data_IF_459674603474
#
_entry.id   IF_459674603474
#
_cell.length_a   1.000
_cell.length_b   1.000
_cell.length_c   1.000
_cell.angle_alpha   90.00
_cell.angle_beta   90.00
_cell.angle_gamma   90.00
#
_symmetry.space_group_name_H-M   'P 1'
#
loop_
_entity.id
_entity.type
_entity.pdbx_description
1 polymer ?
#
# COMPACT_ATOMS: atom_id res chain seq x y z
N UNK A 1 -10.67 23.36 4.96
CA UNK A 1 -9.67 21.94 4.87
C UNK A 1 -9.41 21.93 6.31
N UNK A 2 -9.23 20.93 7.03
CA UNK A 2 -8.85 20.97 8.23
C UNK A 2 -7.25 19.64 8.30
N UNK A 3 -6.65 20.37 9.14
CA UNK A 3 -5.26 19.31 8.79
C UNK A 3 -5.24 18.96 10.33
N UNK A 4 -4.84 17.21 10.14
CA UNK A 4 -4.67 16.02 11.26
C UNK A 4 -4.31 16.89 12.70
N UNK A 5 -2.92 18.05 12.11
CA UNK A 5 -1.80 18.86 13.28
C UNK A 5 -3.16 19.89 14.05
N UNK A 6 -3.89 20.39 13.43
CA UNK A 6 -4.47 21.01 14.02
C UNK A 6 -5.87 20.43 14.84
N UNK A 7 -6.09 19.43 14.46
CA UNK A 7 -6.90 18.52 15.35
C UNK A 7 -5.97 18.46 16.53
N UNK A 8 -4.59 17.44 16.51
CA UNK A 8 -3.96 17.11 17.18
C UNK A 8 -3.94 18.35 18.64
N UNK A 9 -3.54 19.54 17.95
CA UNK A 9 -3.58 20.91 18.63
C UNK A 9 -4.64 21.05 19.60
N UNK A 10 -5.41 21.76 18.72
CA UNK A 10 -7.06 21.99 19.13
C UNK A 10 -8.26 21.41 20.20
N UNK A 11 -7.79 19.85 20.16
CA UNK A 11 -8.97 18.63 20.33
C UNK A 11 -8.00 17.74 21.38
N UNK A 12 -7.04 17.55 21.06
CA UNK A 12 -6.41 16.00 21.29
C UNK A 12 -5.56 16.63 23.02
N UNK A 13 -4.24 17.51 22.40
CA UNK A 13 -3.58 18.21 23.79
C UNK A 13 -4.01 18.79 24.84
N UNK A 14 -4.95 19.66 24.26
CA UNK A 14 -5.85 20.54 25.47
C UNK A 14 -6.61 19.11 26.90
N UNK A 15 -6.73 17.85 26.34
CA UNK A 15 -6.97 16.93 26.84
C UNK A 15 -6.42 16.23 27.59
N UNK A 16 -5.44 16.00 26.61
CA UNK A 16 -4.19 15.14 27.42
C UNK A 16 -3.44 15.72 28.47
N UNK A 17 -3.39 17.26 28.00
CA UNK A 17 -2.01 17.80 28.95
C UNK A 17 -3.11 18.10 30.51
N UNK A 18 -4.21 18.17 30.30
CA UNK A 18 -5.09 17.94 31.64
C UNK A 18 -5.40 17.31 32.18
N UNK A 19 -5.34 16.00 31.75
CA UNK A 19 -5.40 14.23 32.27
C UNK A 19 -3.99 14.51 32.87
N UNK A 20 -2.80 14.61 32.52
CA UNK A 20 -1.34 14.62 32.98
C UNK A 20 -0.72 15.53 33.96
N UNK A 21 -1.61 16.76 34.21
CA UNK A 21 -1.65 17.53 34.73
C UNK A 21 -2.36 17.51 36.41
N UNK A 22 -3.64 16.74 36.17
CA UNK A 22 -4.83 15.98 37.43
C UNK A 22 -3.93 14.94 37.85
N UNK A 23 -3.11 14.29 36.95
CA UNK A 23 -2.75 12.90 37.89
C UNK A 23 -1.53 13.16 38.41
N UNK A 24 -0.21 13.49 38.10
CA UNK A 24 0.62 14.89 38.50
C UNK A 24 0.35 15.19 40.00
N UNK A 25 -1.02 15.98 39.81
CA UNK A 25 -1.18 16.57 40.74
C UNK A 25 -1.81 15.84 42.10
N UNK A 26 -2.67 14.55 41.26
CA UNK A 26 -2.91 13.65 42.30
C UNK A 26 -2.01 12.63 43.24
N UNK A 27 -0.87 12.46 42.43
CA UNK A 27 0.33 11.92 43.06
C UNK A 27 1.29 13.08 43.40
N UNK A 28 0.68 14.25 44.19
CA UNK A 28 1.17 15.27 45.17
C UNK A 28 2.21 16.06 44.37
N UNK A 29 2.38 15.93 43.36
CA UNK A 29 3.25 17.26 42.70
C UNK A 29 2.50 18.56 42.96
N UNK A 30 3.44 19.84 43.11
CA UNK A 30 2.94 21.09 43.58
C UNK A 30 2.98 21.79 41.96
N UNK A 31 1.73 22.97 41.98
CA UNK A 31 1.41 23.20 40.27
C UNK A 31 2.77 23.53 39.67
N UNK A 32 4.16 24.60 40.78
CA UNK A 32 5.14 24.33 40.05
C UNK A 32 5.74 23.12 39.23
N UNK A 33 6.07 21.87 40.49
CA UNK A 33 6.77 21.07 39.76
C UNK A 33 5.36 20.31 38.43
N UNK A 34 4.02 20.57 38.32
CA UNK A 34 3.34 20.26 37.30
C UNK A 34 3.96 21.30 35.86
N UNK A 35 3.91 22.39 36.25
CA UNK A 35 4.08 23.00 35.22
C UNK A 35 5.71 23.20 34.92
N UNK A 36 6.56 23.17 35.43
CA UNK A 36 7.94 22.80 35.49
C UNK A 36 8.10 20.61 34.14
N UNK A 37 7.42 20.14 34.51
CA UNK A 37 7.57 18.75 34.41
C UNK A 37 6.64 19.00 32.63
N UNK A 38 6.15 19.28 32.52
CA UNK A 38 5.00 19.44 31.29
C UNK A 38 5.57 20.71 30.48
N UNK A 39 6.47 21.61 30.87
CA UNK A 39 6.89 22.81 30.50
C UNK A 39 5.73 23.77 30.13
N UNK A 40 4.69 24.48 31.02
CA UNK A 40 3.73 25.10 30.68
C UNK A 40 3.99 26.08 31.90
N UNK A 41 3.24 27.18 32.12
CA UNK A 41 2.87 27.85 32.90
C UNK A 41 2.16 27.61 33.85
N UNK A 42 2.24 28.13 35.23
CA UNK A 42 1.42 27.56 36.34
C UNK A 42 -0.01 28.05 36.24
N UNK A 43 -0.46 28.54 35.50
CA UNK A 43 -1.59 29.49 35.26
C UNK A 43 -2.40 28.68 34.61
N UNK A 44 -1.40 27.86 33.27
CA UNK A 44 -2.14 26.50 33.08
C UNK A 44 -2.50 25.07 33.10
N UNK A 45 -1.47 25.51 34.18
CA UNK A 45 -1.72 23.99 35.16
C UNK A 45 -3.06 24.57 35.68
N UNK A 46 -3.11 25.74 36.50
CA UNK A 46 -4.16 25.70 37.80
C UNK A 46 -5.84 25.92 36.62
N UNK A 47 -5.56 26.49 35.37
CA UNK A 47 -6.76 26.09 34.72
C UNK A 47 -7.46 24.71 33.79
N UNK A 48 -6.38 23.64 34.09
CA UNK A 48 -5.96 21.94 33.69
C UNK A 48 -6.73 21.63 34.98
N UNK A 49 -6.18 21.62 36.14
CA UNK A 49 -6.70 21.05 37.70
C UNK A 49 -7.97 21.68 37.97
N UNK A 50 -8.32 22.72 37.49
CA UNK A 50 -9.74 23.21 37.53
C UNK A 50 -10.98 23.09 36.86
N UNK A 51 -10.56 22.40 35.74
CA UNK A 51 -11.38 22.22 34.63
C UNK A 51 -12.44 23.08 33.50
N UNK A 52 -11.55 23.99 33.65
CA UNK A 52 -11.58 25.41 32.93
C UNK A 52 -11.45 25.14 31.18
N UNK A 53 -10.92 24.10 31.64
CA UNK A 53 -10.48 23.58 29.65
C UNK A 53 -11.29 22.27 29.46
N UNK A 54 -12.18 22.97 28.01
CA UNK A 54 -12.92 21.86 27.16
C UNK A 54 -12.11 20.45 26.97
N UNK A 55 -12.70 19.56 27.79
CA UNK A 55 -12.03 17.94 27.33
C UNK A 55 -13.01 17.31 26.34
N UNK A 56 -12.38 16.67 25.59
CA UNK A 56 -13.23 15.91 24.39
C UNK A 56 -13.31 14.30 24.74
N UNK A 57 -14.24 13.81 25.32
CA UNK A 57 -14.49 12.30 26.39
C UNK A 57 -14.20 11.24 25.86
N UNK A 58 -14.23 11.83 24.65
CA UNK A 58 -13.54 10.48 23.49
C UNK A 58 -12.11 10.17 23.72
N UNK A 59 -11.55 11.26 24.39
CA UNK A 59 -10.27 11.21 24.57
C UNK A 59 -9.69 10.57 25.78
N UNK A 60 -10.44 11.30 27.21
CA UNK A 60 -10.87 10.98 28.35
C UNK A 60 -10.90 9.30 28.85
N UNK A 61 -12.16 8.93 27.70
CA UNK A 61 -12.33 7.42 28.18
C UNK A 61 -11.07 6.73 27.11
N UNK A 62 -10.23 7.23 25.97
CA UNK A 62 -9.66 6.23 25.35
C UNK A 62 -8.64 5.55 26.28
N UNK A 63 -8.45 3.90 26.53
CA UNK A 63 -7.45 3.37 27.08
C UNK A 63 -6.01 3.42 26.66
N UNK A 64 -5.79 3.93 25.81
CA UNK A 64 -4.42 4.18 24.94
C UNK A 64 -3.90 5.15 25.79
N UNK A 65 -4.54 6.37 25.60
CA UNK A 65 -4.38 7.51 26.67
C UNK A 65 -4.06 7.43 28.28
N UNK A 66 -5.62 6.81 28.19
CA UNK A 66 -4.96 6.44 29.92
C UNK A 66 -4.21 5.64 30.49
N UNK A 67 -3.60 4.62 29.93
CA UNK A 67 -2.63 3.85 29.78
C UNK A 67 -0.95 4.20 29.88
N UNK A 68 -0.67 5.51 29.07
CA UNK A 68 0.34 6.49 28.72
C UNK A 68 0.28 7.44 29.93
N UNK A 69 -0.94 8.28 30.15
CA UNK A 69 -1.03 9.39 31.12
C UNK A 69 -0.41 8.72 32.55
N UNK A 70 -1.10 7.59 33.41
CA UNK A 70 -0.22 6.30 34.14
C UNK A 70 1.17 6.43 34.31
N UNK A 71 1.07 5.81 32.80
CA UNK A 71 3.12 5.84 32.86
C UNK A 71 3.45 6.84 33.39
N UNK A 72 3.17 7.89 32.34
CA UNK A 72 3.99 9.27 32.51
C UNK A 72 3.92 9.64 33.61
N UNK A 73 3.28 10.00 34.43
CA UNK A 73 2.80 10.77 35.97
C UNK A 73 3.63 9.56 36.60
N UNK A 74 3.17 8.36 36.72
CA UNK A 74 4.06 7.53 37.73
C UNK A 74 5.52 7.48 37.80
N UNK A 75 6.16 7.18 35.94
CA UNK A 75 7.62 7.78 36.10
C UNK A 75 8.27 9.16 35.81
N UNK A 76 7.71 9.84 35.76
CA UNK A 76 7.85 11.47 36.40
C UNK A 76 7.68 11.63 38.03
N UNK A 77 7.08 10.87 38.54
CA UNK A 77 6.95 11.54 39.33
C UNK A 77 8.15 10.71 40.84
N UNK A 78 8.41 9.54 40.21
CA UNK A 78 9.54 8.81 41.02
C UNK A 78 10.68 8.76 40.14
N UNK A 79 11.05 9.87 38.97
CA UNK A 79 11.87 9.83 38.34
C UNK A 79 12.84 8.56 37.35
N UNK A 80 12.19 7.70 36.91
CA UNK A 80 12.04 6.64 36.36
C UNK A 80 11.92 6.85 34.62
N UNK A 81 11.55 8.23 34.40
CA UNK A 81 11.72 8.85 33.11
C UNK A 81 12.04 10.07 33.18
N UNK A 82 12.72 10.32 32.03
CA UNK A 82 12.91 11.98 31.67
C UNK A 82 11.41 12.62 30.98
N UNK A 83 11.86 13.71 31.20
CA UNK A 83 10.85 14.80 29.81
C UNK A 83 10.93 14.85 28.73
N UNK A 84 12.18 14.23 28.21
CA UNK A 84 12.55 14.01 26.90
C UNK A 84 11.69 12.45 26.62
N UNK A 85 11.95 11.59 27.43
CA UNK A 85 11.07 10.41 27.45
C UNK A 85 9.62 10.43 27.08
N UNK A 86 9.43 10.97 28.17
CA UNK A 86 7.86 11.54 28.53
C UNK A 86 7.06 11.84 27.30
N UNK A 87 8.12 12.90 26.73
CA UNK A 87 7.70 13.71 24.73
C UNK A 87 7.58 12.76 24.13
N UNK A 88 8.48 11.55 24.39
CA UNK A 88 9.03 10.49 23.08
C UNK A 88 7.79 9.57 22.79
N UNK A 89 7.35 9.30 24.07
CA UNK A 89 6.09 8.46 24.45
C UNK A 89 4.74 9.18 23.53
N UNK A 90 4.53 10.15 24.26
CA UNK A 90 3.69 10.81 23.86
C UNK A 90 2.95 11.22 22.65
N UNK A 91 4.62 11.20 22.01
CA UNK A 91 4.43 11.31 20.16
C UNK A 91 3.86 10.17 19.56
N UNK A 92 5.00 9.03 20.14
CA UNK A 92 4.49 7.33 19.74
C UNK A 92 2.99 7.28 19.68
N UNK A 93 2.63 7.50 20.73
CA UNK A 93 0.94 7.48 20.78
C UNK A 93 0.39 8.24 20.09
N UNK A 94 0.26 9.99 19.70
CA UNK A 94 0.07 10.77 19.31
C UNK A 94 0.19 9.90 17.20
N UNK A 95 0.98 9.46 16.98
CA UNK A 95 1.48 9.03 15.23
C UNK A 95 0.14 7.49 15.19
N UNK A 96 0.36 6.72 16.30
CA UNK A 96 -0.88 5.52 16.63
C UNK A 96 -2.07 6.03 16.44
N UNK A 97 -2.64 6.93 17.72
CA UNK A 97 -3.97 7.58 17.36
C UNK A 97 -4.39 8.18 16.44
N UNK A 98 -3.39 8.37 15.11
CA UNK A 98 -3.85 9.33 13.98
C UNK A 98 -3.87 8.19 12.87
N UNK A 99 -3.27 7.01 13.05
CA UNK A 99 -3.32 5.78 12.02
C UNK A 99 -4.44 5.13 12.31
N UNK A 100 -6.19 5.67 12.80
CA UNK A 100 -7.16 4.93 13.24
C UNK A 100 -7.54 4.93 14.27
N UNK A 101 -7.23 5.71 15.43
CA UNK A 101 -7.48 5.81 16.70
C UNK A 101 -8.26 7.11 17.16
N UNK A 102 -8.29 7.55 17.87
CA UNK A 102 -9.33 8.41 18.72
C UNK A 102 -8.96 9.72 18.30
N UNK A 103 -7.63 10.10 17.60
CA UNK A 103 -7.44 10.98 16.89
C UNK A 103 -7.71 11.10 15.31
N UNK A 104 -7.51 9.94 14.35
CA UNK A 104 -8.68 9.90 13.40
C UNK A 104 -10.22 10.25 13.02
N UNK A 105 -10.80 10.04 14.26
CA UNK A 105 -12.36 10.12 14.93
C UNK A 105 -12.56 11.34 14.81
N UNK A 106 -11.36 12.29 15.56
CA UNK A 106 -11.89 13.38 15.62
C UNK A 106 -11.65 14.40 14.42
N UNK A 107 -10.92 13.84 13.82
CA UNK A 107 -10.47 14.43 12.17
C UNK A 107 -11.75 14.44 11.38
N UNK A 108 -12.66 12.89 11.50
CA UNK A 108 -13.70 12.47 10.82
C UNK A 108 -14.78 13.41 11.46
N UNK A 109 -15.01 13.28 12.62
CA UNK A 109 -15.79 14.74 13.14
C UNK A 109 -15.65 16.17 12.57
N UNK A 110 -14.82 16.10 12.42
CA UNK A 110 -14.36 17.79 12.08
C UNK A 110 -13.99 18.29 10.80
N UNK A 111 -14.16 16.79 9.78
CA UNK A 111 -14.40 16.53 8.45
C UNK A 111 -15.00 16.15 7.77
N UNK A 112 -16.32 15.80 7.54
CA UNK A 112 -17.34 14.70 7.68
C UNK A 112 -16.95 13.96 6.02
N UNK A 113 -16.53 14.71 5.44
CA UNK A 113 -16.00 14.27 3.60
C UNK A 113 -14.90 12.79 3.44
N UNK A 114 -14.57 12.99 5.03
CA UNK A 114 -13.37 11.96 5.27
C UNK A 114 -14.07 10.44 5.01
N UNK A 115 -15.34 10.54 5.99
CA UNK A 115 -16.18 9.15 5.81
C UNK A 115 -16.54 8.96 4.69
N UNK A 116 -16.74 9.47 3.50
CA UNK A 116 -17.02 8.81 2.25
C UNK A 116 -15.53 8.53 1.32
N UNK A 117 -14.41 9.01 1.89
CA UNK A 117 -13.70 8.83 0.68
C UNK A 117 -12.73 7.32 1.30
N UNK A 118 -12.74 6.65 0.51
CA UNK A 118 -12.68 4.81 0.29
C UNK A 118 -11.01 5.16 0.89
N UNK A 119 -10.41 4.49 1.94
CA UNK A 119 -8.95 4.62 1.87
C UNK A 119 -8.91 5.52 3.34
N UNK A 120 -9.91 6.21 3.62
CA UNK A 120 -9.50 7.28 4.69
C UNK A 120 -8.14 6.93 6.33
N UNK A 121 -8.32 5.43 6.51
CA UNK A 121 -7.47 4.83 7.25
C UNK A 121 -6.03 4.93 7.23
N UNK A 122 -5.96 5.03 5.34
CA UNK A 122 -4.49 5.14 4.76
C UNK A 122 -3.91 6.48 4.89
N UNK A 123 -4.74 7.40 4.96
CA UNK A 123 -4.12 9.03 4.89
C UNK A 123 -3.23 8.63 5.69
N UNK A 124 -3.58 8.23 7.71
CA UNK A 124 -3.26 8.98 8.67
C UNK A 124 -1.67 7.86 9.23
N UNK A 125 -1.74 7.01 8.06
CA UNK A 125 -0.90 5.50 8.43
C UNK A 125 0.60 6.25 7.58
N UNK A 126 1.66 6.39 9.00
CA UNK A 126 2.55 6.81 8.34
C UNK A 126 3.73 5.77 6.97
N UNK A 127 3.31 4.56 7.41
CA UNK A 127 3.87 3.46 6.52
C UNK A 127 2.95 3.29 5.12
N UNK A 128 1.89 3.81 5.11
CA UNK A 128 0.54 3.76 4.67
C UNK A 128 -0.19 3.95 3.31
N UNK A 129 -0.87 3.78 2.93
CA UNK A 129 -2.00 4.06 1.91
C UNK A 129 -1.51 5.04 0.60
N UNK A 130 -1.61 6.31 0.83
CA UNK A 130 -1.02 7.05 0.16
C UNK A 130 0.35 7.49 -0.16
N UNK A 131 0.91 6.90 0.81
CA UNK A 131 2.95 7.35 0.47
C UNK A 131 2.96 5.71 -0.44
N UNK A 132 2.18 4.76 0.15
CA UNK A 132 2.16 3.37 -1.02
C UNK A 132 1.60 3.41 -2.28
N UNK A 133 0.60 4.19 -2.43
CA UNK A 133 -0.09 4.28 -3.83
C UNK A 133 0.62 5.17 -4.85
N UNK A 134 1.16 6.10 -4.36
CA UNK A 134 2.36 7.06 -4.68
C UNK A 134 3.50 6.21 -5.60
N UNK A 135 3.81 5.73 -4.02
CA UNK A 135 5.25 4.94 -4.32
C UNK A 135 4.52 3.81 -5.68
N UNK A 136 3.95 2.43 -5.59
CA UNK A 136 3.37 2.52 -6.64
C UNK A 136 3.15 3.00 -8.13
N UNK A 137 2.22 3.72 -8.11
CA UNK A 137 1.85 4.71 -8.90
C UNK A 137 3.41 5.31 -10.24
N UNK A 138 4.19 5.68 -9.11
CA UNK A 138 4.94 6.36 -9.37
C UNK A 138 6.71 5.32 -10.08
N UNK A 139 6.33 4.16 -9.30
CA UNK A 139 7.37 2.82 -9.60
C UNK A 139 6.86 2.33 -11.01
N UNK A 140 5.41 2.37 -11.08
CA UNK A 140 4.57 1.82 -12.73
C UNK A 140 5.36 3.05 -13.84
N UNK A 141 5.25 4.10 -13.43
CA UNK A 141 5.09 5.33 -14.65
C UNK A 141 6.98 5.37 -14.85
N UNK A 142 8.00 4.94 -13.89
CA UNK A 142 9.09 4.50 -13.81
C UNK A 142 9.40 3.63 -15.11
N UNK A 143 9.00 2.20 -14.67
CA UNK A 143 8.81 1.10 -15.25
C UNK A 143 8.31 1.45 -16.84
N UNK A 144 7.04 1.92 -16.70
CA UNK A 144 6.33 2.46 -18.30
C UNK A 144 7.35 3.15 -19.52
N UNK A 145 8.37 3.88 -18.61
CA UNK A 145 9.06 5.03 -19.11
C UNK A 145 10.06 4.03 -20.14
N UNK A 146 10.68 3.04 -19.37
CA UNK A 146 11.31 2.11 -19.84
C UNK A 146 10.92 1.21 -21.00
N UNK A 147 9.72 0.57 -20.41
CA UNK A 147 9.23 -0.56 -21.51
C UNK A 147 9.13 0.32 -22.53
N UNK A 148 8.59 0.82 -23.16
CA UNK A 148 8.05 1.53 -23.94
C UNK A 148 9.10 2.26 -25.22
N UNK A 149 10.42 2.75 -24.22
CA UNK A 149 11.79 3.24 -25.13
C UNK A 149 12.63 1.80 -25.32
N UNK A 150 12.22 0.21 -24.76
CA UNK A 150 12.67 -1.04 -25.77
C UNK A 150 12.36 -0.76 -27.08
N UNK A 151 13.14 -0.70 -27.81
CA UNK A 151 13.46 -1.40 -29.09
C UNK A 151 12.63 -2.42 -29.60
N UNK A 152 11.95 -2.72 -30.18
CA UNK A 152 10.70 -3.68 -30.53
C UNK A 152 9.55 -3.85 -29.54
N UNK A 153 9.39 -3.22 -28.60
CA UNK A 153 8.36 -3.79 -27.44
C UNK A 153 7.19 -2.94 -28.40
N UNK A 154 7.01 -2.26 -29.29
CA UNK A 154 5.76 -2.26 -30.20
C UNK A 154 5.04 -3.62 -30.63
N UNK A 155 6.04 -4.60 -31.11
CA UNK A 155 5.82 -6.11 -31.46
C UNK A 155 5.54 -7.01 -30.59
N UNK A 156 5.83 -6.62 -29.35
CA UNK A 156 5.32 -7.64 -28.58
C UNK A 156 3.86 -7.17 -27.64
N UNK A 157 2.86 -5.81 -28.32
CA UNK A 157 2.01 -5.50 -27.63
C UNK A 157 0.96 -6.40 -29.09
N UNK A 158 0.05 -6.91 -27.61
CA UNK A 158 -1.06 -7.68 -28.55
C UNK A 158 -2.43 -6.68 -29.58
N UNK A 159 -3.34 -7.52 -30.28
CA UNK A 159 -4.51 -6.49 -30.82
C UNK A 159 -4.82 -5.84 -30.00
N UNK A 160 -5.54 -6.51 -28.61
CA UNK A 160 -6.14 -6.21 -27.64
C UNK A 160 -5.53 -5.03 -26.60
N UNK A 161 -4.06 -4.67 -26.41
CA UNK A 161 -4.04 -3.90 -26.00
C UNK A 161 -2.79 -4.53 -24.77
N UNK A 162 -1.74 -4.14 -24.37
CA UNK A 162 -1.25 -4.54 -23.45
C UNK A 162 -1.16 -3.48 -22.10
N UNK A 163 -1.26 -3.72 -20.75
CA UNK A 163 -1.17 -3.27 -19.57
C UNK A 163 -0.01 -3.49 -18.62
N UNK A 164 0.71 -2.96 -18.26
CA UNK A 164 1.45 -3.47 -17.26
C UNK A 164 0.82 -2.78 -15.48
N UNK A 165 0.39 -3.26 -15.00
CA UNK A 165 0.07 -3.38 -13.74
C UNK A 165 1.06 -3.72 -12.03
N UNK A 166 0.77 -2.86 -11.56
CA UNK A 166 1.37 -3.06 -9.71
C UNK A 166 0.66 -2.87 -8.92
N UNK A 167 0.36 -3.42 -7.88
CA UNK A 167 -0.71 -3.59 -6.85
C UNK A 167 -0.24 -3.42 -5.34
N UNK A 168 -1.03 -2.91 -4.66
CA UNK A 168 -0.72 -2.63 -3.11
C UNK A 168 0.13 -3.83 -2.47
N UNK A 169 0.58 -3.37 -1.59
CA UNK A 169 0.75 -4.89 -0.68
C UNK A 169 0.21 -5.27 -0.58
N UNK A 170 -0.87 -4.86 0.42
CA UNK A 170 -2.15 -5.62 0.97
C UNK A 170 -3.70 -6.18 -0.46
N UNK A 171 -3.06 -5.77 -1.60
CA UNK A 171 -3.84 -6.12 -2.66
C UNK A 171 -4.80 -7.50 -2.67
N UNK A 172 -6.73 -6.73 -2.46
CA UNK A 172 -7.59 -8.10 -2.46
C UNK A 172 -8.65 -7.59 -3.59
N UNK A 173 -8.25 -6.21 -4.37
CA UNK A 173 -9.33 -6.25 -5.88
C UNK A 173 -9.18 -5.33 -6.69
N UNK A 174 -9.58 -5.38 -7.65
CA UNK A 174 -9.40 -4.71 -8.90
C UNK A 174 -8.53 -3.17 -8.41
N UNK A 175 -9.13 -2.36 -7.42
CA UNK A 175 -9.28 -1.05 -7.30
C UNK A 175 -7.54 -0.88 -6.04
N UNK A 176 -7.25 -2.25 -6.10
CA UNK A 176 -6.00 -1.92 -4.59
C UNK A 176 -4.65 -1.67 -6.36
N UNK A 177 -5.03 -2.29 -7.78
CA UNK A 177 -3.79 -2.47 -8.68
C UNK A 177 -3.95 -1.15 -9.25
N UNK A 178 -2.84 -0.75 -9.78
CA UNK A 178 -2.32 0.83 -10.90
C UNK A 178 -2.33 -0.11 -12.09
N UNK A 179 -2.68 0.56 -13.02
CA UNK A 179 -2.44 0.17 -14.22
C UNK A 179 -2.78 1.61 -15.51
N UNK A 180 -2.00 1.24 -16.63
CA UNK A 180 -2.69 2.07 -17.82
C UNK A 180 -3.90 2.28 -18.67
N UNK A 181 -4.51 3.61 -18.04
CA UNK A 181 -6.15 3.76 -18.15
C UNK A 181 -6.00 4.14 -19.92
N UNK A 182 -6.74 2.47 -20.44
CA UNK A 182 -7.06 2.32 -21.88
C UNK A 182 -6.10 1.90 -22.82
N UNK A 183 -5.34 0.84 -21.69
CA UNK A 183 -4.06 0.07 -22.26
C UNK A 183 -3.11 0.59 -23.14
N UNK A 184 -1.91 0.36 -23.06
CA UNK A 184 -0.65 0.38 -24.57
C UNK A 184 -0.86 -0.04 -25.31
N UNK A 185 -1.07 0.57 -26.49
CA UNK A 185 -1.17 0.30 -28.29
C UNK A 185 0.31 0.97 -29.10
N UNK A 186 0.38 -0.47 -29.55
CA UNK A 186 1.30 0.08 -30.86
C UNK A 186 0.83 1.27 -32.33
N UNK A 187 1.39 2.41 -32.06
CA UNK A 187 0.84 2.89 -32.95
C UNK A 187 2.44 3.29 -34.16
N UNK A 188 1.78 2.22 -35.40
CA UNK A 188 3.14 2.66 -36.22
C UNK A 188 4.18 2.39 -35.67
N UNK A 189 4.17 1.36 -34.93
CA UNK A 189 5.74 0.68 -34.32
C UNK A 189 6.26 1.49 -32.98
N UNK A 190 5.45 2.22 -32.52
CA UNK A 190 6.02 3.16 -31.35
C UNK A 190 4.55 2.91 -30.20
N UNK A 191 5.21 2.05 -29.00
CA UNK A 191 4.68 2.01 -27.90
C UNK A 191 3.89 3.07 -27.45
N UNK A 192 2.92 3.23 -27.36
CA UNK A 192 2.32 4.57 -27.03
C UNK A 192 1.29 4.20 -25.67
N UNK A 193 1.30 5.19 -24.65
CA UNK A 193 0.82 4.91 -22.94
C UNK A 193 -0.16 6.13 -23.22
N UNK A 194 -1.61 6.08 -23.11
CA UNK A 194 -2.62 7.18 -23.33
C UNK A 194 -2.43 8.18 -22.17
N UNK A 195 -2.45 7.75 -20.83
CA UNK A 195 -2.24 8.02 -19.30
C UNK A 195 -1.63 7.48 -18.43
N UNK A 196 -1.16 8.28 -17.31
CA UNK A 196 -0.76 7.68 -16.01
C UNK A 196 -1.24 6.41 -15.82
N UNK A 197 -0.41 6.59 -14.82
CA UNK A 197 -1.39 4.93 -14.09
C UNK A 197 -2.36 5.64 -13.27
N UNK A 198 -3.59 4.83 -12.92
CA UNK A 198 -4.87 5.02 -12.29
C UNK A 198 -5.48 3.44 -11.26
N UNK A 199 -5.49 3.16 -10.47
CA UNK A 199 -5.95 2.58 -9.87
C UNK A 199 -7.28 1.80 -10.51
N UNK A 200 -7.54 0.61 -10.03
CA UNK A 200 -9.01 0.24 -10.73
C UNK A 200 -9.09 0.33 -12.26
N UNK A 201 -8.16 0.43 -13.10
CA UNK A 201 -8.46 0.42 -14.73
C UNK A 201 -7.94 -0.81 -15.16
N UNK A 202 -7.68 -1.56 -14.89
CA UNK A 202 -7.24 -2.69 -15.92
C UNK A 202 -7.69 -4.06 -15.15
N UNK A 203 -9.13 -4.27 -15.70
CA UNK A 203 -9.82 -5.70 -14.51
C UNK A 203 -9.04 -6.92 -14.92
N UNK A 204 -8.63 -7.14 -16.42
CA UNK A 204 -7.93 -8.25 -16.83
C UNK A 204 -6.68 -8.69 -16.44
N UNK A 205 -5.76 -7.61 -16.42
CA UNK A 205 -4.06 -8.18 -15.69
C UNK A 205 -4.32 -8.07 -14.36
N UNK A 206 -5.17 -6.93 -14.04
CA UNK A 206 -5.24 -7.02 -12.57
C UNK A 206 -5.85 -8.35 -11.82
N UNK A 207 -6.84 -9.43 -12.20
CA UNK A 207 -7.55 -10.25 -11.93
C UNK A 207 -6.58 -11.67 -12.39
N UNK A 208 -5.78 -11.49 -13.09
CA UNK A 208 -4.62 -12.42 -13.34
C UNK A 208 -3.85 -12.58 -12.55
N UNK A 209 -2.97 -10.73 -12.13
CA UNK A 209 -2.22 -10.95 -10.79
C UNK A 209 -2.95 -11.36 -9.71
N UNK A 210 -4.14 -11.02 -8.97
CA UNK A 210 -4.95 -11.07 -7.52
C UNK A 210 -5.24 -12.43 -7.49
N UNK A 211 -5.12 -13.29 -8.74
CA UNK A 211 -5.44 -14.36 -8.38
C UNK A 211 -4.24 -15.67 -8.36
N UNK A 212 -3.17 -14.93 -9.16
CA UNK A 212 -1.76 -15.64 -8.42
C UNK A 212 -1.73 -14.87 -7.15
N UNK A 213 -1.89 -14.09 -6.45
CA UNK A 213 -1.78 -13.94 -5.21
C UNK A 213 -2.55 -14.91 -3.79
N UNK A 214 -3.68 -14.73 -4.44
CA UNK A 214 -5.01 -16.16 -3.92
C UNK A 214 -4.26 -17.31 -3.66
N UNK A 215 -3.66 -17.86 -4.05
CA UNK A 215 -2.75 -19.28 -4.40
C UNK A 215 -1.70 -18.94 -3.34
N UNK A 216 -1.25 -17.84 -3.21
CA UNK A 216 0.36 -17.51 -1.66
C UNK A 216 1.13 -17.30 -3.26
N UNK A 217 1.28 -16.71 -4.09
CA UNK A 217 2.56 -16.19 -4.42
C UNK A 217 2.82 -14.74 -4.46
N UNK A 218 3.76 -14.19 -4.14
CA UNK A 218 4.17 -12.53 -3.71
C UNK A 218 4.61 -11.92 -5.18
N UNK A 219 3.91 -12.07 -6.00
CA UNK A 219 3.69 -10.63 -7.19
C UNK A 219 3.01 -9.50 -6.83
N UNK A 220 3.52 -8.90 -6.96
CA UNK A 220 3.16 -7.19 -7.01
C UNK A 220 2.91 -6.80 -8.76
N UNK A 221 3.41 -7.67 -9.40
CA UNK A 221 3.19 -6.71 -10.62
C UNK A 221 2.78 -7.68 -11.84
N UNK A 222 2.17 -7.42 -13.20
CA UNK A 222 2.22 -8.61 -14.22
C UNK A 222 2.07 -7.45 -15.58
N UNK A 223 2.47 -8.19 -16.65
CA UNK A 223 2.13 -7.55 -17.52
C UNK A 223 1.40 -8.42 -18.87
N UNK A 224 0.91 -8.32 -20.10
CA UNK A 224 0.15 -8.87 -21.19
C UNK A 224 1.24 -8.88 -22.42
N UNK A 225 1.32 -9.44 -23.04
CA UNK A 225 1.65 -9.73 -24.35
C UNK A 225 1.66 -10.24 -25.35
N UNK A 226 1.74 -10.08 -26.56
CA UNK A 226 1.13 -11.11 -27.48
C UNK A 226 2.03 -12.66 -27.57
N UNK A 227 1.36 -13.18 -27.96
CA UNK A 227 2.08 -14.81 -27.61
C UNK A 227 2.11 -14.78 -29.16
N UNK A 228 3.84 -15.71 -28.92
CA UNK A 228 4.20 -16.47 -29.81
C UNK A 228 5.32 -17.50 -29.48
N UNK A 229 4.84 -18.85 -30.29
CA UNK A 229 5.65 -20.11 -29.65
C UNK A 229 7.26 -19.80 -29.26
N UNK A 230 7.66 -19.47 -29.79
CA UNK A 230 9.35 -18.50 -29.76
C UNK A 230 9.52 -17.95 -28.63
N UNK A 231 8.74 -17.01 -27.77
CA UNK A 231 8.32 -16.41 -26.79
C UNK A 231 8.53 -17.05 -25.78
N UNK A 232 7.47 -18.13 -25.76
CA UNK A 232 7.39 -19.05 -25.08
C UNK A 232 8.63 -20.23 -24.80
N UNK A 233 8.87 -20.42 -25.52
CA UNK A 233 10.23 -21.46 -25.82
C UNK A 233 11.66 -20.53 -24.90
N UNK A 234 11.97 -18.86 -25.45
CA UNK A 234 13.00 -18.43 -24.73
C UNK A 234 12.59 -18.20 -23.01
N UNK A 235 11.15 -18.05 -22.64
CA UNK A 235 10.86 -18.03 -21.16
C UNK A 235 11.16 -19.21 -20.53
N UNK A 236 10.71 -20.70 -20.82
CA UNK A 236 10.91 -22.10 -20.50
C UNK A 236 12.44 -21.99 -20.64
N UNK A 237 12.96 -21.78 -21.49
CA UNK A 237 14.73 -21.75 -21.35
C UNK A 237 15.66 -20.79 -20.63
N UNK A 238 14.63 -19.88 -20.27
CA UNK A 238 15.32 -18.85 -19.49
C UNK A 238 15.31 -19.34 -17.59
N UNK A 239 14.52 -20.06 -17.91
CA UNK A 239 14.07 -20.98 -16.20
C UNK A 239 12.70 -20.48 -15.40
N UNK A 240 12.46 -19.49 -16.46
CA UNK A 240 10.84 -18.75 -15.70
C UNK A 240 9.64 -20.12 -15.21
N UNK A 241 8.71 -20.38 -14.48
CA UNK A 241 7.74 -20.52 -14.20
C UNK A 241 6.60 -20.63 -15.35
N UNK A 242 6.56 -21.57 -15.98
CA UNK A 242 5.43 -21.90 -17.06
C UNK A 242 4.13 -22.63 -17.21
N UNK A 243 2.78 -22.28 -16.92
CA UNK A 243 1.70 -22.63 -17.08
C UNK A 243 0.95 -22.23 -17.95
N UNK A 244 0.71 -23.29 -19.00
CA UNK A 244 -0.80 -22.86 -19.96
C UNK A 244 -2.39 -23.77 -19.09
N UNK A 245 -3.09 -22.11 -19.55
CA UNK A 245 -4.60 -22.39 -19.61
C UNK A 245 -5.19 -22.42 -20.84
N UNK A 246 -7.00 -23.11 -20.76
CA UNK A 246 -7.82 -23.51 -21.30
C UNK A 246 -8.23 -21.70 -21.17
N UNK A 247 -8.07 -20.95 -22.22
CA UNK A 247 -9.52 -19.99 -21.80
C UNK A 247 -11.01 -20.04 -21.86
N UNK A 248 -11.34 -21.56 -22.82
CA UNK A 248 -12.73 -21.89 -23.13
C UNK A 248 -13.06 -23.21 -22.09
N UNK A 249 -12.54 -23.15 -21.38
CA UNK A 249 -12.24 -24.25 -19.76
C UNK A 249 -13.68 -24.05 -19.47
N UNK A 250 -14.63 -25.16 -18.82
CA UNK A 250 -16.00 -25.08 -18.76
C UNK A 250 -16.04 -24.07 -17.32
N UNK A 251 -17.35 -23.41 -17.01
CA UNK A 251 -17.48 -22.23 -16.51
C UNK A 251 -17.38 -22.64 -14.64
N UNK A 252 -17.40 -23.86 -14.66
CA UNK A 252 -17.35 -24.28 -13.30
C UNK A 252 -16.12 -23.94 -12.18
N UNK A 253 -15.01 -23.92 -13.09
CA UNK A 253 -13.26 -22.98 -12.25
C UNK A 253 -13.12 -22.23 -13.27
N UNK A 254 -12.45 -21.36 -12.07
CA UNK A 254 -11.23 -20.18 -12.63
C UNK A 254 -10.42 -21.11 -13.81
N UNK A 255 -9.90 -21.05 -14.91
CA UNK A 255 -9.03 -21.77 -15.51
C UNK A 255 -7.20 -20.77 -14.70
N UNK A 256 -7.12 -20.02 -14.71
CA UNK A 256 -6.53 -19.22 -14.10
C UNK A 256 -6.05 -19.44 -12.96
N UNK A 257 -6.98 -20.07 -11.74
CA UNK A 257 -7.02 -20.22 -10.41
C UNK A 257 -6.54 -21.68 -10.32
N UNK A 258 -7.18 -22.86 -11.64
CA UNK A 258 -6.32 -23.84 -12.13
C UNK A 258 -4.94 -23.86 -12.11
N UNK A 259 -4.86 -23.60 -13.00
CA UNK A 259 -2.77 -23.10 -13.29
C UNK A 259 -2.44 -22.68 -12.44
N UNK A 260 -2.04 -21.45 -11.64
CA UNK A 260 -1.56 -21.27 -10.85
C UNK A 260 -1.45 -22.46 -9.18
N UNK A 261 -3.04 -22.74 -9.06
CA UNK A 261 -2.82 -24.14 -8.03
C UNK A 261 -1.72 -25.32 -8.87
N UNK A 262 -2.15 -25.67 -10.13
CA UNK A 262 -1.18 -26.38 -10.75
C UNK A 262 0.35 -26.07 -10.64
N UNK A 263 0.70 -24.97 -10.57
CA UNK A 263 2.33 -24.97 -10.24
C UNK A 263 2.46 -24.64 -8.68
N UNK A 264 1.98 -24.37 -7.79
CA UNK A 264 2.20 -24.91 -6.37
C UNK A 264 2.47 -25.63 -5.97
N UNK A 265 1.28 -26.58 -6.45
CA UNK A 265 1.31 -28.24 -6.06
C UNK A 265 2.56 -29.30 -6.82
N UNK A 266 3.21 -28.64 -8.09
CA UNK A 266 4.22 -29.69 -8.40
C UNK A 266 6.02 -28.59 -7.93
N UNK A 267 5.91 -28.01 -6.73
CA UNK A 267 7.41 -27.06 -6.30
C UNK A 267 7.29 -27.58 -4.96
N UNK A 268 8.82 -27.77 -5.14
CA UNK A 268 9.10 -27.65 -3.77
C UNK A 268 9.62 -26.82 -3.56
N UNK A 269 8.69 -26.13 -2.59
CA UNK A 269 8.82 -24.68 -2.36
C UNK A 269 10.19 -23.84 -2.15
N UNK A 270 10.39 -23.47 -2.89
CA UNK A 270 11.72 -22.33 -3.01
C UNK A 270 11.48 -21.55 -3.66
N UNK A 271 11.56 -20.34 -3.20
CA UNK A 271 11.31 -18.88 -3.57
C UNK A 271 9.98 -18.47 -4.21
N UNK A 272 8.66 -18.19 -3.48
CA UNK A 272 7.40 -17.39 -3.94
C UNK A 272 7.48 -16.65 -4.57
N UNK A 273 8.93 -16.31 -4.95
CA UNK A 273 9.71 -14.59 -5.64
C UNK A 273 9.95 -14.95 -7.10
N UNK A 274 10.10 -16.42 -7.64
CA UNK A 274 10.50 -16.34 -8.76
C UNK A 274 9.64 -16.21 -9.89
N UNK A 275 9.86 -15.27 -10.91
CA UNK A 275 9.07 -14.88 -12.09
C UNK A 275 8.24 -15.76 -12.54
N UNK A 276 6.61 -15.86 -12.99
CA UNK A 276 6.24 -16.68 -13.22
C UNK A 276 5.26 -16.23 -14.57
N UNK A 277 4.84 -17.20 -15.55
CA UNK A 277 4.33 -16.63 -16.96
C UNK A 277 2.95 -17.91 -16.88
N UNK A 278 1.99 -16.95 -17.11
CA UNK A 278 0.57 -17.68 -17.72
C UNK A 278 0.28 -17.52 -19.32
N UNK A 279 -0.09 -18.70 -19.93
CA UNK A 279 -0.40 -18.17 -20.92
C UNK A 279 -1.52 -19.27 -21.65
N UNK A 280 -2.28 -18.71 -22.63
CA UNK A 280 -2.96 -19.35 -23.71
C UNK A 280 -3.07 -19.24 -24.87
N UNK A 281 -3.08 -20.55 -25.67
CA UNK A 281 -2.89 -20.29 -27.44
C UNK A 281 -4.31 -19.96 -27.99
N UNK A 282 -5.14 -18.84 -27.23
CA UNK A 282 -6.11 -18.27 -27.83
C UNK A 282 -7.61 -19.61 -27.39
N UNK A 283 -8.48 -18.36 -28.35
CA UNK A 283 -10.02 -19.53 -27.65
C UNK A 283 -10.81 -19.02 -28.95
N UNK A 284 -12.12 -18.88 -29.08
CA UNK A 284 -13.16 -18.29 -29.71
C UNK A 284 -13.12 -17.46 -29.80
N UNK A 285 -13.07 -16.07 -30.46
CA UNK A 285 -12.57 -14.84 -30.37
C UNK A 285 -12.02 -14.29 -29.25
N UNK A 286 -11.03 -15.23 -28.69
CA UNK A 286 -9.85 -14.94 -27.87
C UNK A 286 -8.64 -14.88 -28.14
N UNK A 287 -7.58 -13.55 -28.44
CA UNK A 287 -6.47 -13.74 -29.04
C UNK A 287 -5.60 -14.31 -27.84
N UNK A 288 -4.64 -15.21 -28.49
CA UNK A 288 -3.53 -15.80 -27.79
C UNK A 288 -2.74 -14.39 -26.97
N UNK A 289 -2.60 -15.04 -25.35
CA UNK A 289 -1.76 -14.20 -24.42
C UNK A 289 -1.07 -14.62 -23.56
N UNK A 290 0.09 -14.09 -23.83
CA UNK A 290 0.91 -14.58 -22.22
C UNK A 290 1.20 -13.19 -21.25
N UNK A 291 1.10 -13.56 -19.97
CA UNK A 291 1.14 -13.13 -18.75
C UNK A 291 2.59 -13.07 -18.27
N UNK A 292 3.10 -12.15 -17.98
CA UNK A 292 4.12 -12.15 -16.89
C UNK A 292 4.00 -11.69 -15.82
N UNK A 293 4.21 -12.19 -14.34
CA UNK A 293 4.29 -12.51 -13.41
C UNK A 293 5.31 -11.64 -12.94
N UNK A 294 5.60 -10.77 -11.53
CA UNK A 294 7.04 -10.71 -10.92
C UNK A 294 6.87 -9.81 -9.97
N UNK A 295 7.86 -9.74 -8.94
CA UNK A 295 7.92 -9.02 -7.43
C UNK A 295 8.05 -7.51 -8.05
N UNK A 296 8.08 -6.92 -8.89
CA UNK A 296 7.96 -5.49 -9.04
C UNK A 296 7.97 -5.60 -10.86
N UNK A 297 7.95 -4.15 -10.56
CA UNK A 297 7.20 -3.81 -12.63
C UNK A 297 8.93 -3.68 -12.89
N UNK A 298 9.77 -3.57 -12.27
CA UNK A 298 11.63 -3.40 -13.17
C UNK A 298 11.62 -4.77 -13.04
N UNK A 299 11.33 -5.73 -12.57
CA UNK A 299 11.74 -7.31 -13.07
C UNK A 299 11.23 -7.87 -14.46
N UNK A 300 9.99 -7.00 -14.58
CA UNK A 300 8.85 -7.40 -15.60
C UNK A 300 9.75 -6.83 -17.36
N UNK A 301 10.12 -5.56 -16.50
CA UNK A 301 10.97 -4.45 -17.82
C UNK A 301 12.25 -5.56 -17.91
N UNK A 302 12.72 -5.68 -17.23
CA UNK A 302 14.71 -6.46 -17.55
C UNK A 302 13.99 -8.26 -18.21
N UNK A 303 12.86 -8.62 -18.13
CA UNK A 303 12.24 -9.98 -18.81
C UNK A 303 11.93 -9.51 -20.38
N UNK A 304 10.93 -8.17 -20.21
CA UNK A 304 10.78 -8.04 -21.71
C UNK A 304 12.05 -7.58 -22.21
N UNK A 305 13.30 -7.03 -21.77
CA UNK A 305 14.55 -6.12 -22.57
C UNK A 305 15.40 -7.65 -22.98
N UNK A 306 14.89 -9.28 -22.28
CA UNK A 306 15.56 -10.04 -22.66
C UNK A 306 15.50 -10.75 -23.30
N UNK A 307 14.14 -10.91 -24.14
CA UNK A 307 13.30 -11.47 -24.76
C UNK A 307 13.47 -10.60 -26.17
N UNK A 308 13.89 -9.33 -26.48
CA UNK A 308 13.76 -8.37 -27.03
C UNK A 308 15.81 -8.39 -27.66
N UNK A 309 16.30 -8.87 -26.70
CA UNK A 309 17.92 -8.96 -27.18
C UNK A 309 17.92 -9.30 -28.09
N UNK A 310 18.87 -9.05 -29.22
CA UNK A 310 19.32 -10.05 -30.02
C UNK A 310 20.46 -11.21 -29.44
N UNK A 311 19.55 -12.22 -30.10
CA UNK A 311 20.44 -13.76 -29.82
C UNK A 311 21.97 -13.42 -30.05
N UNK A 312 22.62 -13.46 -29.39
CA UNK A 312 24.49 -13.76 -29.25
C UNK A 312 24.32 -14.90 -30.25
N UNK A 313 23.82 -15.56 -31.06
CA UNK A 313 24.33 -17.12 -32.00
C UNK A 313 26.32 -16.49 -31.36
N UNK A 314 26.59 -17.48 -30.83
CA UNK A 314 27.61 -17.92 -30.37
C UNK A 314 27.94 -19.23 -31.41
#
# INVERSE_FOLDING_TARGET
MKFIEEVVVEEFLPTFRSMLAEDLRDRGLTQHEVAEALGISQSAVSKYAHGDVSRRDVVVTDNDVKTLVDQIGSGLTTGDISRVQALVESEVLIRRLESGGVIARLHEESMPELEEYDGYSRIHDPEGGLRTSEQVRSSLRRALRRLTNITGFANLIPNVGSNLVACLPDATTVDDVAGVPGRIFDIKGDATVPGXPEFGVSEHVASVLLTARENGFEFNSAINICYETDLVEQLSTAGYKLVEFDPDADADADPIQTAFSSIRNNDDVQSDMTPAVCYHTGGYGVEPIIYILAGDAEIIVEIVQELLAPEMRG
#
